data_IF_613863881714
#
_entry.id   IF_613863881714
#
_cell.length_a   1.000
_cell.length_b   1.000
_cell.length_c   1.000
_cell.angle_alpha   90.00
_cell.angle_beta   90.00
_cell.angle_gamma   90.00
#
_symmetry.space_group_name_H-M   'P 1'
#
loop_
_entity.id
_entity.type
_entity.pdbx_description
1 polymer ?
#
# COMPACT_ATOMS: atom_id res chain seq x y z
N UNK A 1 21.35 0.65 14.28
CA UNK A 1 20.23 0.55 13.08
C UNK A 1 19.35 -0.51 13.78
N UNK A 2 19.54 -2.05 13.60
CA UNK A 2 19.03 -2.70 13.85
C UNK A 2 18.52 -3.01 15.33
N UNK A 3 19.08 -2.66 16.08
CA UNK A 3 18.35 -2.36 18.16
C UNK A 3 17.08 -1.24 17.81
N UNK A 4 17.39 0.23 17.00
CA UNK A 4 16.06 0.50 17.20
C UNK A 4 14.96 0.24 16.46
N UNK A 5 15.48 -0.36 15.00
CA UNK A 5 14.47 -1.18 14.86
C UNK A 5 13.75 -2.41 15.49
N UNK A 6 14.29 -3.13 15.99
CA UNK A 6 14.09 -4.18 17.12
C UNK A 6 12.92 -3.31 18.21
N UNK A 7 13.50 -2.37 18.78
CA UNK A 7 12.74 -1.73 20.53
C UNK A 7 11.69 -0.98 19.64
N UNK A 8 11.74 -0.29 18.64
CA UNK A 8 10.25 0.51 18.44
C UNK A 8 9.49 0.22 17.27
N UNK A 9 9.69 -0.84 16.41
CA UNK A 9 8.93 -1.45 15.53
C UNK A 9 8.46 -2.65 15.88
N UNK A 10 9.65 -3.90 15.82
CA UNK A 10 9.47 -5.01 15.88
C UNK A 10 9.11 -5.79 17.26
N UNK A 11 9.44 -5.38 18.08
CA UNK A 11 8.74 -5.74 19.43
C UNK A 11 7.27 -5.23 20.01
N UNK A 12 7.43 -4.00 19.79
CA UNK A 12 5.40 -3.29 19.58
C UNK A 12 4.83 -4.15 18.79
N UNK A 13 5.04 -4.18 17.75
CA UNK A 13 3.79 -4.76 16.78
C UNK A 13 4.22 -6.22 17.08
N UNK A 14 4.90 -7.38 17.21
CA UNK A 14 5.06 -8.40 17.96
C UNK A 14 3.86 -8.43 19.51
N UNK A 15 4.27 -7.79 20.10
CA UNK A 15 3.80 -7.88 21.25
C UNK A 15 2.17 -7.81 21.65
N UNK A 16 1.67 -6.68 20.31
CA UNK A 16 0.56 -6.09 20.04
C UNK A 16 -0.30 -7.63 19.44
N UNK A 17 0.56 -8.21 18.51
CA UNK A 17 0.10 -9.30 17.83
C UNK A 17 -0.38 -10.28 19.08
N UNK A 18 0.31 -10.97 20.01
CA UNK A 18 0.70 -11.78 20.52
C UNK A 18 -1.03 -11.38 21.75
N UNK A 19 -0.73 -10.45 21.82
CA UNK A 19 -2.05 -9.60 22.78
C UNK A 19 -3.15 -9.73 22.04
N UNK A 20 -3.65 -9.46 20.72
CA UNK A 20 -4.54 -9.81 20.31
C UNK A 20 -5.08 -11.06 20.11
N UNK A 21 -3.76 -11.88 19.60
CA UNK A 21 -4.11 -13.78 19.51
C UNK A 21 -4.37 -14.12 20.63
N UNK A 22 -4.01 -13.75 21.99
CA UNK A 22 -4.21 -14.55 23.21
C UNK A 22 -5.68 -13.68 24.17
N UNK A 23 -6.36 -12.86 23.32
CA UNK A 23 -7.42 -12.12 24.17
C UNK A 23 -8.63 -12.20 23.15
N UNK A 24 -8.42 -11.65 22.13
CA UNK A 24 -9.33 -11.48 20.91
C UNK A 24 -9.55 -12.14 19.70
N UNK A 25 -8.63 -12.77 19.39
CA UNK A 25 -8.97 -13.40 18.54
C UNK A 25 -9.42 -14.98 18.06
N UNK A 26 -9.45 -15.49 19.29
CA UNK A 26 -9.74 -17.06 19.32
C UNK A 26 -8.90 -17.88 19.32
N UNK A 27 -7.37 -17.29 19.18
CA UNK A 27 -6.83 -18.13 19.14
C UNK A 27 -6.06 -18.48 17.85
N UNK A 28 -6.99 -18.01 17.04
CA UNK A 28 -6.92 -17.82 15.48
C UNK A 28 -6.11 -16.86 14.98
N UNK A 29 -4.92 -16.93 14.31
CA UNK A 29 -3.96 -16.50 13.71
C UNK A 29 -4.09 -15.33 12.83
N UNK A 30 -4.99 -15.62 11.64
CA UNK A 30 -5.71 -15.19 10.73
C UNK A 30 -6.83 -14.26 11.66
N UNK A 31 -7.80 -13.90 11.94
CA UNK A 31 -8.31 -13.35 13.16
C UNK A 31 -7.09 -12.27 13.44
N UNK A 32 -6.13 -12.60 14.00
CA UNK A 32 -5.29 -11.73 14.72
C UNK A 32 -4.74 -10.84 14.17
N UNK A 33 -4.17 -11.30 12.50
CA UNK A 33 -3.89 -10.57 11.63
C UNK A 33 -4.99 -9.94 11.10
N UNK A 34 -5.50 -9.97 10.59
CA UNK A 34 -6.87 -9.11 10.37
C UNK A 34 -7.67 -7.66 11.58
N UNK A 35 -7.33 -7.82 12.90
CA UNK A 35 -7.18 -6.88 13.53
C UNK A 35 -6.03 -6.33 13.98
N UNK A 36 -4.89 -7.00 14.16
CA UNK A 36 -3.69 -5.77 13.62
C UNK A 36 -3.49 -5.02 13.05
N UNK A 37 -3.68 -5.98 11.86
CA UNK A 37 -4.48 -4.96 10.50
C UNK A 37 -5.23 -3.24 10.20
N UNK A 38 -6.25 -3.92 11.14
CA UNK A 38 -7.39 -2.80 11.73
C UNK A 38 -6.65 -1.68 12.24
N UNK A 39 -6.23 -2.07 13.37
CA UNK A 39 -5.08 -1.15 14.47
C UNK A 39 -4.35 -0.26 13.66
N UNK A 40 -3.51 -1.15 12.97
CA UNK A 40 -2.59 -0.32 12.05
C UNK A 40 -3.18 0.86 11.37
N UNK A 41 -3.87 0.86 10.53
CA UNK A 41 -4.73 1.38 9.84
C UNK A 41 -5.67 2.52 10.28
N UNK A 42 -6.25 2.42 11.56
CA UNK A 42 -6.53 3.44 12.62
C UNK A 42 -5.55 4.33 13.02
N UNK A 43 -4.81 3.93 13.29
CA UNK A 43 -3.75 5.00 13.92
C UNK A 43 -2.90 5.42 13.09
N UNK A 44 -2.59 5.32 11.85
CA UNK A 44 -2.21 5.61 10.13
C UNK A 44 -3.56 6.36 9.51
N UNK A 45 -4.66 6.42 9.72
CA UNK A 45 -5.37 6.70 9.12
C UNK A 45 -4.99 8.20 8.61
N UNK A 46 -5.36 9.06 9.63
CA UNK A 46 -5.02 10.77 8.96
C UNK A 46 -3.68 10.58 7.48
N UNK A 47 -2.68 9.68 8.05
CA UNK A 47 -1.80 9.57 7.07
C UNK A 47 -1.68 9.17 5.52
N UNK A 48 -2.64 7.62 5.94
CA UNK A 48 -3.10 6.97 4.61
C UNK A 48 -4.13 8.01 3.88
N UNK A 49 -5.22 8.80 4.57
CA UNK A 49 -6.10 9.61 4.05
C UNK A 49 -5.60 10.85 3.21
N UNK A 50 -4.66 11.30 4.05
CA UNK A 50 -4.09 12.51 3.51
C UNK A 50 -3.00 12.07 1.94
N UNK A 51 -2.62 11.19 1.92
CA UNK A 51 -1.74 10.50 0.98
C UNK A 51 -2.69 9.90 -0.19
N UNK A 52 -4.10 9.34 -0.10
CA UNK A 52 -4.72 8.74 -0.73
C UNK A 52 -5.64 9.84 -1.52
N UNK A 53 -5.44 10.87 -0.63
CA UNK A 53 -6.63 12.07 -1.50
C UNK A 53 -5.15 12.71 -2.50
N UNK A 54 -3.99 13.40 -2.21
CA UNK A 54 -3.29 13.96 -3.05
C UNK A 54 -2.93 12.77 -4.48
N UNK A 55 -2.88 11.57 -4.12
CA UNK A 55 -2.98 10.46 -5.23
C UNK A 55 -4.41 10.73 -6.37
N UNK A 56 -5.68 11.23 -5.73
CA UNK A 56 -6.63 11.34 -6.38
C UNK A 56 -6.57 12.55 -7.47
N UNK A 57 -6.06 13.58 -6.16
CA UNK A 57 -5.97 14.78 -6.84
C UNK A 57 -5.20 15.13 -7.86
N UNK A 58 -3.85 14.43 -7.86
CA UNK A 58 -2.84 14.30 -8.81
C UNK A 58 -3.22 13.59 -10.51
N UNK A 59 -3.76 12.95 -10.53
CA UNK A 59 -4.54 12.46 -11.63
C UNK A 59 -5.99 13.25 -11.78
N UNK A 60 -6.44 14.53 -11.05
CA UNK A 60 -7.64 15.13 -12.11
C UNK A 60 -6.46 16.16 -12.54
N UNK A 61 -4.93 17.16 -11.74
CA UNK A 61 -4.42 17.60 -12.55
C UNK A 61 -3.63 17.41 -13.67
N UNK A 62 -3.57 16.11 -13.52
CA UNK A 62 -2.97 15.33 -14.86
C UNK A 62 -3.07 16.43 -16.57
N UNK A 63 -4.22 16.89 -16.78
CA UNK A 63 -4.42 17.41 -17.91
C UNK A 63 -2.91 19.08 -17.87
N UNK A 64 -3.70 19.34 -17.08
CA UNK A 64 -2.67 20.46 -16.67
C UNK A 64 -1.06 20.28 -16.88
N UNK A 65 -0.75 18.82 -15.94
CA UNK A 65 0.60 18.49 -16.45
C UNK A 65 1.58 18.21 -17.55
N UNK A 66 0.23 17.90 -18.34
CA UNK A 66 0.75 17.22 -19.71
C UNK A 66 0.36 18.72 -20.79
N UNK A 67 -0.27 19.94 -20.34
CA UNK A 67 -0.22 21.15 -21.09
C UNK A 67 1.08 21.84 -20.86
N UNK A 68 1.71 21.56 -19.53
CA UNK A 68 3.13 21.99 -19.13
C UNK A 68 4.22 21.42 -19.82
N UNK A 69 3.93 20.16 -19.59
CA UNK A 69 4.85 19.12 -20.54
C UNK A 69 5.13 19.10 -22.09
N UNK A 70 4.14 19.44 -22.73
CA UNK A 70 4.19 20.02 -24.12
C UNK A 70 4.90 21.36 -24.59
N UNK A 71 4.12 22.61 -23.35
CA UNK A 71 4.74 23.98 -23.70
C UNK A 71 5.82 24.23 -23.66
N UNK A 72 6.88 23.24 -22.54
CA UNK A 72 8.14 23.59 -22.33
C UNK A 72 8.85 21.86 -22.63
N UNK A 73 8.38 21.25 -23.94
CA UNK A 73 9.17 20.01 -24.26
C UNK A 73 10.50 20.36 -24.61
N UNK A 74 11.21 21.43 -25.11
CA UNK A 74 12.36 21.72 -25.33
C UNK A 74 13.27 22.76 -24.00
N UNK A 75 12.94 22.58 -23.57
CA UNK A 75 13.43 23.46 -21.57
C UNK A 75 12.74 22.90 -21.01
N UNK A 76 13.73 21.64 -20.21
CA UNK A 76 13.82 20.96 -19.41
C UNK A 76 13.40 21.94 -17.93
N UNK A 77 14.33 22.76 -17.90
CA UNK A 77 14.54 23.69 -16.46
C UNK A 77 12.94 24.32 -16.28
N UNK A 78 12.68 24.96 -17.36
CA UNK A 78 11.41 25.75 -17.48
C UNK A 78 10.31 24.70 -16.92
N UNK A 79 10.04 23.28 -17.60
CA UNK A 79 9.14 22.34 -17.06
C UNK A 79 9.19 22.04 -15.81
N UNK A 80 10.22 21.83 -14.99
CA UNK A 80 10.55 21.35 -14.17
C UNK A 80 9.73 22.22 -12.67
N UNK A 81 10.21 23.34 -13.24
CA UNK A 81 9.80 24.71 -12.04
C UNK A 81 8.31 24.82 -12.66
N UNK A 82 7.58 25.02 -13.72
CA UNK A 82 5.87 25.08 -14.11
C UNK A 82 5.44 23.93 -13.05
N UNK A 83 5.73 23.05 -13.38
CA UNK A 83 5.45 21.64 -12.82
C UNK A 83 5.43 21.75 -10.86
N UNK A 84 6.68 22.11 -10.49
CA UNK A 84 6.42 22.80 -9.45
C UNK A 84 5.81 23.85 -8.17
N UNK A 85 5.38 24.87 -9.69
CA UNK A 85 4.69 25.44 -9.24
C UNK A 85 3.17 25.29 -9.17
N UNK A 86 3.15 23.96 -10.33
CA UNK A 86 1.57 23.94 -10.32
C UNK A 86 1.31 22.79 -9.02
N UNK A 87 2.23 22.00 -8.59
CA UNK A 87 1.79 21.18 -7.16
C UNK A 87 1.69 22.00 -5.74
N UNK A 88 2.89 23.08 -6.08
CA UNK A 88 2.61 24.61 -4.96
C UNK A 88 0.83 24.87 -4.91
N UNK A 89 0.15 25.54 -6.03
CA UNK A 89 -0.95 25.70 -6.41
C UNK A 89 -1.70 25.24 -5.74
N UNK A 90 -2.19 23.52 -6.53
CA UNK A 90 -2.75 22.41 -5.50
C UNK A 90 -2.45 22.17 -3.90
N UNK A 91 -1.43 22.88 -3.88
CA UNK A 91 -1.06 22.34 -2.30
C UNK A 91 -0.93 21.25 -2.17
N UNK A 92 -0.49 20.48 -3.53
CA UNK A 92 -0.03 19.06 -3.74
C UNK A 92 1.90 18.36 -3.56
N UNK A 93 1.79 17.15 -2.54
CA UNK A 93 2.69 16.94 -2.29
C UNK A 93 3.02 15.55 -3.57
N UNK A 94 4.18 15.90 -4.48
CA UNK A 94 3.98 14.43 -5.40
C UNK A 94 4.64 13.35 -4.79
N UNK A 95 4.93 13.49 -3.96
CA UNK A 95 5.58 12.31 -3.55
C UNK A 95 4.89 11.64 -2.43
N UNK A 96 3.59 11.98 -2.05
CA UNK A 96 2.57 11.01 -1.15
C UNK A 96 2.59 9.54 -1.35
N UNK A 97 2.18 9.40 -3.01
CA UNK A 97 2.51 8.19 -2.90
C UNK A 97 3.41 7.26 -2.37
N UNK A 98 4.72 7.47 -2.56
CA UNK A 98 5.98 7.43 -2.15
C UNK A 98 5.82 7.31 -0.51
N UNK A 99 5.25 7.95 0.56
CA UNK A 99 5.70 7.84 1.50
C UNK A 99 4.72 6.71 2.40
N UNK A 100 3.55 6.58 1.30
CA UNK A 100 2.90 4.93 1.84
C UNK A 100 3.06 4.15 1.74
N UNK A 101 4.15 3.90 1.05
CA UNK A 101 5.13 2.45 0.25
C UNK A 101 6.20 2.75 1.45
N UNK A 102 6.75 4.12 2.20
CA UNK A 102 7.65 3.91 3.23
C UNK A 102 7.44 3.67 4.26
N UNK A 103 5.93 3.80 4.46
CA UNK A 103 4.87 4.07 5.89
C UNK A 103 5.02 2.34 5.67
N UNK A 104 4.62 1.44 4.68
CA UNK A 104 3.96 -0.08 4.73
C UNK A 104 5.50 -0.91 4.84
N UNK A 105 6.53 -0.41 4.38
CA UNK A 105 7.71 -1.12 4.62
C UNK A 105 8.37 -1.65 5.91
N UNK A 106 8.58 -0.64 7.12
CA UNK A 106 8.91 -1.29 8.41
C UNK A 106 7.93 -2.07 9.05
N UNK A 107 6.25 -1.74 8.64
CA UNK A 107 5.57 -2.72 9.27
C UNK A 107 5.58 -3.79 8.92
N UNK A 108 5.65 -4.18 7.51
CA UNK A 108 5.48 -5.62 6.33
C UNK A 108 7.01 -6.27 7.19
N UNK A 109 7.88 -5.20 6.94
CA UNK A 109 9.11 -5.85 6.98
C UNK A 109 9.39 -6.72 8.88
N UNK A 110 8.71 -5.99 9.79
CA UNK A 110 8.53 -6.40 11.37
C UNK A 110 7.67 -7.59 10.89
N UNK A 111 6.33 -7.65 10.52
CA UNK A 111 6.10 -8.70 10.51
C UNK A 111 6.71 -10.00 9.46
N UNK A 112 7.13 -9.77 8.84
CA UNK A 112 7.99 -10.83 8.11
C UNK A 112 9.07 -11.25 9.18
N UNK A 113 9.21 -10.51 10.05
CA UNK A 113 10.63 -11.04 10.90
C UNK A 113 9.72 -11.67 11.89
N UNK A 114 8.42 -10.79 12.64
CA UNK A 114 7.83 -12.25 13.62
C UNK A 114 7.55 -13.68 12.90
N UNK A 115 6.85 -13.45 11.73
CA UNK A 115 6.41 -14.46 11.06
C UNK A 115 7.23 -15.61 10.68
N UNK A 116 8.63 -15.42 10.23
CA UNK A 116 9.84 -16.45 10.01
C UNK A 116 10.36 -16.93 11.31
N UNK A 117 10.45 -16.41 12.61
CA UNK A 117 10.80 -16.68 13.53
C UNK A 117 10.25 -16.87 14.66
N UNK A 118 8.80 -16.38 14.72
CA UNK A 118 7.67 -17.43 15.53
C UNK A 118 6.84 -18.31 15.53
N UNK A 119 6.61 -18.33 14.23
CA UNK A 119 5.86 -19.29 13.68
C UNK A 119 6.02 -20.84 13.92
N UNK A 120 7.28 -20.95 14.01
CA UNK A 120 8.07 -22.37 14.42
C UNK A 120 8.11 -22.25 15.79
N UNK A 121 8.32 -21.79 16.61
CA UNK A 121 8.64 -21.37 17.99
C UNK A 121 7.39 -21.75 18.71
N UNK A 122 6.57 -22.00 18.41
CA UNK A 122 5.14 -22.22 19.37
C UNK A 122 4.64 -20.97 19.58
N UNK A 123 4.95 -19.48 19.52
CA UNK A 123 4.27 -18.57 20.34
C UNK A 123 2.31 -18.91 19.77
N UNK A 124 2.42 -19.00 18.28
CA UNK A 124 1.02 -19.25 18.02
C UNK A 124 0.22 -20.73 17.96
N UNK A 125 -0.64 -21.23 18.42
CA UNK A 125 -0.59 -22.81 18.33
C UNK A 125 -1.36 -23.37 17.50
N UNK A 126 -2.34 -21.98 16.64
CA UNK A 126 -3.30 -22.40 15.78
C UNK A 126 -3.32 -21.27 14.61
N UNK A 127 -2.17 -21.85 13.67
CA UNK A 127 -1.68 -21.23 12.29
C UNK A 127 -3.24 -21.06 11.27
N UNK A 128 -3.86 -22.00 11.37
CA UNK A 128 -4.67 -21.92 10.75
C UNK A 128 -6.58 -21.53 10.63
N UNK A 129 -6.27 -20.43 9.47
CA UNK A 129 -7.50 -19.45 9.70
C UNK A 129 -8.98 -20.26 9.10
N UNK A 130 -9.55 -19.84 10.36
CA UNK A 130 -11.01 -20.31 10.07
C UNK A 130 -10.85 -22.01 10.09
N UNK A 131 -9.85 -22.65 9.98
CA UNK A 131 -9.65 -24.20 9.65
C UNK A 131 -9.61 -24.57 8.07
N UNK A 132 -9.67 -23.18 7.44
CA UNK A 132 -10.00 -23.54 5.91
C UNK A 132 -8.09 -23.28 5.35
N UNK A 133 -7.34 -22.53 5.86
CA UNK A 133 -6.28 -21.85 5.16
C UNK A 133 -5.07 -22.03 6.17
N UNK A 134 -4.30 -22.71 6.27
CA UNK A 134 -2.54 -22.84 6.57
C UNK A 134 -2.08 -21.74 6.31
N UNK A 135 -1.78 -20.24 7.48
CA UNK A 135 -1.09 -19.38 7.53
C UNK A 135 0.09 -19.48 7.90
N UNK A 136 0.71 -20.74 7.99
CA UNK A 136 2.15 -21.23 8.78
C UNK A 136 2.90 -21.29 7.46
N UNK A 137 2.74 -21.79 6.17
CA UNK A 137 3.34 -22.19 5.30
C UNK A 137 3.19 -21.39 3.94
N UNK A 138 3.94 -21.43 2.76
CA UNK A 138 4.21 -20.72 1.98
C UNK A 138 2.86 -20.96 0.98
N UNK A 139 2.03 -20.25 0.37
CA UNK A 139 0.82 -20.27 -0.48
C UNK A 139 0.46 -19.68 -1.74
N UNK A 140 0.86 -20.16 -2.98
CA UNK A 140 0.57 -20.07 -4.02
C UNK A 140 -0.61 -19.26 -4.53
N UNK A 141 -1.86 -19.74 -4.23
CA UNK A 141 -3.23 -19.35 -3.66
C UNK A 141 -3.37 -17.67 -2.92
N UNK A 142 -3.05 -17.54 -1.85
CA UNK A 142 -2.52 -16.44 -0.90
C UNK A 142 -1.58 -15.45 -1.87
N UNK A 143 -0.61 -15.71 -2.88
CA UNK A 143 0.25 -14.78 -3.40
C UNK A 143 -0.62 -14.57 -4.77
N UNK A 144 -1.10 -15.34 -5.58
CA UNK A 144 -2.04 -14.89 -6.23
C UNK A 144 -3.13 -13.94 -6.03
N UNK A 145 -3.98 -13.86 -4.76
CA UNK A 145 -4.69 -13.44 -4.57
C UNK A 145 -4.54 -11.95 -4.15
N UNK A 146 -3.01 -12.04 -3.22
CA UNK A 146 -2.54 -10.71 -2.76
C UNK A 146 -2.19 -9.49 -4.22
N UNK A 147 -1.59 -10.33 -5.41
CA UNK A 147 -0.98 -10.07 -6.70
C UNK A 147 -2.32 -9.10 -7.47
N UNK A 148 -3.64 -10.10 -7.28
CA UNK A 148 -4.76 -9.50 -7.95
C UNK A 148 -5.29 -8.29 -7.07
N UNK A 149 -5.16 -8.22 -6.04
CA UNK A 149 -6.31 -7.16 -5.12
C UNK A 149 -4.79 -5.74 -5.34
N UNK A 150 -3.57 -6.44 -5.28
CA UNK A 150 -2.85 -4.88 -5.53
C UNK A 150 -2.99 -4.21 -6.65
N UNK A 151 -3.05 -5.80 -8.16
CA UNK A 151 -3.11 -4.85 -9.57
C UNK A 151 -4.33 -3.74 -9.36
N UNK A 152 -5.78 -4.26 -8.96
CA UNK A 152 -6.75 -3.53 -8.49
C UNK A 152 -6.39 -2.32 -7.84
N UNK A 153 -6.13 -2.58 -7.10
CA UNK A 153 -5.39 -1.21 -6.09
C UNK A 153 -4.95 -0.44 -6.98
N UNK A 154 -3.76 -0.40 -7.81
CA UNK A 154 -2.72 0.45 -8.36
C UNK A 154 -3.88 0.90 -9.49
N UNK A 155 -4.52 0.04 -9.80
CA UNK A 155 -5.19 0.42 -11.55
C UNK A 155 -6.47 1.51 -10.84
N UNK A 156 -6.81 1.53 -9.49
CA UNK A 156 -7.69 2.30 -9.13
C UNK A 156 -6.46 4.06 -8.74
N UNK A 157 -5.68 3.84 -9.17
CA UNK A 157 -4.66 4.78 -8.78
C UNK A 157 -4.27 5.50 -9.90
N UNK A 158 -4.93 5.19 -11.53
CA UNK A 158 -4.39 5.46 -12.27
C UNK A 158 -4.93 6.66 -12.94
N UNK A 159 -4.56 8.02 -13.45
CA UNK A 159 -4.88 8.05 -14.53
C UNK A 159 -5.53 7.94 -15.85
N UNK A 160 -6.70 8.16 -16.45
CA UNK A 160 -7.28 7.63 -17.66
C UNK A 160 -6.51 8.41 -18.69
N UNK A 161 -5.06 8.08 -19.56
CA UNK A 161 -4.25 8.40 -20.61
C UNK A 161 -4.91 7.93 -21.35
N UNK A 162 -4.77 8.72 -22.70
CA UNK A 162 -4.85 8.47 -24.10
C UNK A 162 -3.99 7.72 -24.31
N UNK A 163 -4.47 6.50 -25.39
CA UNK A 163 -3.41 5.53 -26.03
C UNK A 163 -2.61 6.25 -27.19
N UNK A 164 -1.12 5.96 -26.85
CA UNK A 164 -0.06 6.96 -27.72
C UNK A 164 0.72 8.03 -27.23
N UNK A 165 0.87 8.07 -26.17
CA UNK A 165 1.40 9.53 -25.63
C UNK A 165 2.29 8.46 -24.47
N UNK A 166 3.84 8.94 -24.67
CA UNK A 166 5.05 9.02 -23.65
C UNK A 166 5.22 9.77 -22.74
N UNK A 167 4.44 9.92 -21.85
CA UNK A 167 5.05 11.01 -20.93
C UNK A 167 5.55 10.07 -19.72
N UNK A 168 7.11 10.37 -19.08
CA UNK A 168 7.72 10.12 -17.94
C UNK A 168 7.23 9.23 -17.59
N UNK A 169 6.39 10.55 -16.55
CA UNK A 169 5.30 10.22 -15.31
C UNK A 169 4.39 9.32 -15.91
N UNK A 170 3.90 9.10 -16.43
CA UNK A 170 2.82 8.72 -16.62
C UNK A 170 3.24 6.74 -17.46
N UNK A 171 4.60 6.54 -17.91
CA UNK A 171 5.23 5.65 -18.18
C UNK A 171 5.50 5.04 -16.68
N UNK A 172 6.33 6.15 -15.38
CA UNK A 172 6.25 5.39 -14.22
C UNK A 172 5.08 4.57 -13.80
N UNK A 173 3.70 5.23 -13.87
CA UNK A 173 2.59 4.78 -13.05
C UNK A 173 2.26 3.44 -13.85
N UNK A 174 2.42 3.23 -15.41
CA UNK A 174 2.43 1.81 -15.89
C UNK A 174 3.38 1.11 -15.49
N UNK A 175 4.66 1.08 -15.17
CA UNK A 175 5.29 -0.03 -14.62
C UNK A 175 5.14 -0.16 -13.61
N UNK A 176 4.57 0.86 -12.23
CA UNK A 176 4.26 0.82 -11.15
C UNK A 176 2.62 -0.16 -11.21
N UNK A 177 1.93 -0.23 -12.47
CA UNK A 177 0.67 -0.91 -11.88
C UNK A 177 0.92 -2.71 -12.32
N UNK A 178 2.12 -2.38 -13.15
CA UNK A 178 2.16 -3.83 -14.26
C UNK A 178 2.79 -4.77 -13.24
N UNK A 179 4.36 -3.97 -13.26
CA UNK A 179 5.62 -4.99 -12.10
C UNK A 179 5.35 -4.49 -11.46
N UNK A 180 4.54 -3.43 -10.27
CA UNK A 180 4.60 -3.87 -8.68
C UNK A 180 3.86 -5.29 -8.43
N UNK A 181 2.83 -5.53 -9.64
CA UNK A 181 1.97 -7.01 -8.43
C UNK A 181 2.85 -7.69 -9.36
N UNK A 182 3.60 -8.23 -9.86
CA UNK A 182 4.24 -9.49 -10.29
C UNK A 182 5.37 -9.70 -9.33
N UNK A 183 6.43 -7.99 -8.84
CA UNK A 183 7.26 -8.43 -7.91
C UNK A 183 6.76 -9.04 -6.16
N UNK A 184 5.55 -8.29 -5.97
CA UNK A 184 4.72 -8.75 -5.19
C UNK A 184 4.11 -10.51 -4.69
N UNK A 185 3.89 -10.77 -6.05
CA UNK A 185 3.70 -12.29 -6.21
C UNK A 185 4.63 -13.28 -6.11
N UNK A 186 6.05 -12.98 -6.61
CA UNK A 186 7.03 -13.76 -6.72
C UNK A 186 7.94 -13.64 -5.08
N UNK A 187 7.64 -12.69 -4.79
CA UNK A 187 7.74 -12.20 -3.42
C UNK A 187 7.30 -13.03 -2.32
N UNK A 188 5.87 -13.18 -2.67
CA UNK A 188 5.20 -13.73 -1.64
C UNK A 188 5.21 -15.24 -2.15
N UNK A 189 5.80 -15.82 -3.18
CA UNK A 189 5.84 -17.60 -2.95
C UNK A 189 7.03 -17.80 -2.33
N UNK A 190 7.86 -16.73 -1.68
CA UNK A 190 8.44 -17.58 -0.89
C UNK A 190 8.82 -17.11 0.54
N UNK A 191 7.65 -16.59 1.05
CA UNK A 191 7.55 -16.22 2.36
C UNK A 191 6.02 -16.93 3.12
N UNK A 192 5.99 -16.71 4.13
CA UNK A 192 4.70 -17.22 4.94
C UNK A 192 3.22 -16.72 4.39
N UNK A 193 2.05 -17.81 4.39
CA UNK A 193 0.79 -17.06 3.91
C UNK A 193 0.43 -16.10 4.64
N UNK A 194 0.59 -16.07 6.31
CA UNK A 194 0.25 -15.16 7.16
C UNK A 194 0.55 -13.30 6.35
N UNK A 195 2.01 -13.99 6.01
CA UNK A 195 2.64 -12.17 5.43
C UNK A 195 1.75 -11.77 4.22
N UNK A 196 1.40 -12.73 3.24
CA UNK A 196 0.69 -12.64 2.25
C UNK A 196 -0.68 -11.93 2.22
N UNK A 197 -1.35 -12.86 3.85
CA UNK A 197 -3.03 -12.33 4.26
C UNK A 197 -2.65 -11.31 4.50
N UNK A 198 -1.42 -10.49 5.41
CA UNK A 198 -1.67 -9.45 6.14
C UNK A 198 -1.40 -8.25 4.65
N UNK A 199 -0.94 -8.73 3.56
CA UNK A 199 -0.89 -8.06 2.59
C UNK A 199 -2.13 -8.04 1.44
N UNK A 200 -2.91 -9.06 1.76
CA UNK A 200 -4.58 -8.81 1.38
C UNK A 200 -5.16 -7.65 1.96
N UNK A 201 -5.20 -8.36 3.48
CA UNK A 201 -6.30 -7.35 4.48
C UNK A 201 -5.90 -5.98 3.99
N UNK A 202 -4.69 -5.34 4.21
CA UNK A 202 -3.88 -4.48 3.72
C UNK A 202 -4.28 -3.65 2.79
N UNK A 203 -4.70 -4.60 1.40
CA UNK A 203 -4.74 -3.99 0.27
C UNK A 203 -6.35 -3.70 -0.13
N UNK A 204 -6.90 -4.39 0.63
CA UNK A 204 -8.67 -4.12 0.65
C UNK A 204 -8.93 -2.80 1.22
N UNK A 205 -8.12 -2.71 2.63
CA UNK A 205 -8.32 -1.53 2.98
C UNK A 205 -8.12 -0.22 2.60
N UNK A 206 -7.00 -0.39 2.05
CA UNK A 206 -6.49 0.68 0.38
C UNK A 206 -7.39 0.88 -0.40
N UNK A 207 -7.48 -0.17 -1.40
CA UNK A 207 -9.09 0.30 -1.87
C UNK A 207 -10.17 1.02 -1.54
N UNK A 208 -10.74 0.43 -0.70
CA UNK A 208 -12.15 1.11 0.24
C UNK A 208 -11.65 2.38 0.47
N UNK A 209 -10.82 2.78 0.62
CA UNK A 209 -10.27 4.29 1.36
C UNK A 209 -10.19 5.22 -0.18
N UNK A 210 -9.68 4.30 -1.49
CA UNK A 210 -9.20 5.08 -2.54
C UNK A 210 -10.62 5.18 -3.19
N UNK A 211 -11.42 4.15 -3.40
CA UNK A 211 -12.92 4.49 -3.56
C UNK A 211 -14.02 5.34 -3.23
N UNK A 212 -13.85 5.58 -2.19
CA UNK A 212 -14.43 6.83 -1.08
C UNK A 212 -13.49 8.25 -1.47
N UNK A 213 -12.56 8.44 -1.47
CA UNK A 213 -11.87 9.31 -1.90
C UNK A 213 -12.13 9.90 -3.05
N UNK A 214 -12.46 8.85 -3.86
CA UNK A 214 -12.74 9.22 -5.48
C UNK A 214 -14.05 9.43 -5.65
N UNK A 215 -14.83 9.12 -4.90
CA UNK A 215 -16.66 9.59 -4.98
C UNK A 215 -16.41 10.72 -4.51
N UNK A 216 -15.57 11.23 -3.67
CA UNK A 216 -16.29 12.63 -3.19
C UNK A 216 -15.45 13.61 -4.16
N UNK A 217 -14.44 13.60 -4.69
CA UNK A 217 -13.90 14.25 -5.69
C UNK A 217 -14.70 14.29 -7.25
N UNK A 218 -15.45 12.94 -7.15
CA UNK A 218 -16.78 13.05 -8.16
C UNK A 218 -17.72 14.34 -8.10
N UNK A 219 -18.24 13.97 -6.83
CA UNK A 219 -19.55 14.44 -6.35
C UNK A 219 -19.29 16.00 -5.91
N UNK A 220 -18.02 16.84 -5.31
CA UNK A 220 -17.50 17.91 -5.24
C UNK A 220 -15.97 18.05 -6.17
N UNK A 221 -16.56 19.08 -7.45
CA UNK A 221 -15.45 19.43 -8.24
C UNK A 221 -14.90 20.72 -7.19
N UNK A 222 -14.75 21.17 -7.01
CA UNK A 222 -14.13 22.24 -6.00
C UNK A 222 -13.47 21.79 -4.82
N UNK A 223 -13.29 20.01 -4.98
CA UNK A 223 -11.79 19.89 -4.38
C UNK A 223 -10.72 19.55 -5.24
N UNK A 224 -10.41 20.14 -6.09
CA UNK A 224 -9.48 19.89 -7.35
C UNK A 224 -8.83 21.54 -7.01
#
# INVERSE_FOLDING_TARGET
MVYLFQTYIYTPILSVLVFIYQNTSFHDLGVAIIELTILVRIVLFPIFFKSAKDQALMQRIQPHIKEIQEKHKDNKEAQAKALLSLYKEHKLNPFSGFFLLLLQLPVFFALYQVFQNELSNGLFDNLVFLGLINLGETSVVIAIVAALFQFVQTKLMMAKTKKGEVNTMASMNKIMVVVGPAISFFILLNLPAALGFFWIISTIFSIGQQLYINKQFNTDPRLI
#
